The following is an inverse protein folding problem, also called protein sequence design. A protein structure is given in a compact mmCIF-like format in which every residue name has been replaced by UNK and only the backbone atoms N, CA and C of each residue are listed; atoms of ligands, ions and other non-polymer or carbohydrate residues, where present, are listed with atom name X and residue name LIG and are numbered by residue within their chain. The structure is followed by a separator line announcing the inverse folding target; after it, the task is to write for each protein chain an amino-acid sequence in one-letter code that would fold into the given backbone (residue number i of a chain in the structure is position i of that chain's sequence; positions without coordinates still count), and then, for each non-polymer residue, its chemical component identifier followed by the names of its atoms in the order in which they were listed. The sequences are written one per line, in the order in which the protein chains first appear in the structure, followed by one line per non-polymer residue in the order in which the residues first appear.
data_IF_665815208276
#
_entry.id   IF_665815208276
#
_cell.length_a   1.000
_cell.length_b   1.000
_cell.length_c   1.000
_cell.angle_alpha   90.00
_cell.angle_beta   90.00
_cell.angle_gamma   90.00
#
_symmetry.space_group_name_H-M   'P 1'
#
loop_
_entity.id
_entity.type
_entity.pdbx_description
1 polymer ?
#
# COMPACT_ATOMS: atom_id res chain seq x y z
N UNK A 1 10.93 29.85 31.70
CA UNK A 1 11.07 29.87 29.88
C UNK A 1 11.85 28.98 29.82
N UNK A 2 11.39 27.72 29.48
CA UNK A 2 12.55 26.62 29.08
C UNK A 2 12.49 26.61 27.77
N UNK A 3 13.91 26.23 27.18
CA UNK A 3 13.67 25.98 25.64
C UNK A 3 13.29 24.77 25.00
N UNK A 4 12.58 24.62 24.07
CA UNK A 4 11.84 23.27 23.65
C UNK A 4 13.18 22.50 22.82
N UNK A 5 13.49 21.49 23.54
CA UNK A 5 14.77 20.32 22.91
C UNK A 5 14.03 19.97 21.38
N UNK A 6 15.12 19.94 20.54
CA UNK A 6 14.59 19.35 19.33
C UNK A 6 15.38 18.32 19.66
N UNK A 7 14.31 16.96 19.08
CA UNK A 7 14.58 15.89 19.77
C UNK A 7 15.84 15.42 18.98
N UNK A 8 17.05 14.69 19.60
CA UNK A 8 17.65 14.20 18.74
C UNK A 8 17.54 13.04 18.02
N UNK A 9 17.60 13.54 16.24
CA UNK A 9 17.49 12.24 15.39
C UNK A 9 17.89 12.75 13.97
N UNK A 10 18.41 13.65 14.14
CA UNK A 10 18.26 14.62 12.66
C UNK A 10 19.63 14.37 12.01
N UNK A 11 20.81 12.96 12.30
CA UNK A 11 21.46 12.77 11.43
C UNK A 11 21.63 11.45 11.58
N UNK A 12 20.81 10.82 11.12
CA UNK A 12 21.12 9.29 10.73
C UNK A 12 21.87 8.97 9.31
N UNK A 13 23.33 9.11 9.65
CA UNK A 13 24.12 8.67 8.28
C UNK A 13 23.90 7.56 7.72
N UNK A 14 24.20 7.70 6.52
CA UNK A 14 23.97 6.81 5.39
C UNK A 14 24.38 5.41 5.52
N UNK A 15 25.16 4.79 6.67
CA UNK A 15 25.06 3.29 6.86
C UNK A 15 25.09 2.71 5.85
N UNK A 16 25.96 1.41 5.21
CA UNK A 16 25.80 1.15 4.09
C UNK A 16 24.29 -0.16 4.32
N UNK A 17 23.46 -0.09 3.73
CA UNK A 17 22.11 -1.23 4.56
C UNK A 17 22.49 -2.26 4.51
N UNK A 18 22.39 -2.76 6.00
CA UNK A 18 22.45 -4.20 6.81
C UNK A 18 22.78 -5.15 5.67
N UNK A 19 23.37 -6.28 5.38
CA UNK A 19 22.88 -7.15 5.11
C UNK A 19 21.70 -8.19 5.92
N UNK A 20 20.69 -8.13 5.00
CA UNK A 20 19.59 -8.68 5.81
C UNK A 20 17.99 -7.49 5.47
N UNK A 21 18.49 -6.53 5.23
CA UNK A 21 17.27 -4.93 5.01
C UNK A 21 16.08 -5.92 3.96
N UNK A 22 16.37 -6.45 2.61
CA UNK A 22 14.88 -7.77 2.38
C UNK A 22 14.45 -8.43 3.43
N UNK A 23 15.06 -8.88 3.80
CA UNK A 23 14.01 -10.05 5.45
C UNK A 23 13.04 -8.79 6.28
N UNK A 24 13.94 -7.59 6.47
CA UNK A 24 13.39 -6.94 7.18
C UNK A 24 12.71 -5.89 6.84
N UNK A 25 12.69 -5.45 5.93
CA UNK A 25 11.50 -4.74 5.00
C UNK A 25 10.42 -5.78 4.90
N UNK A 26 10.54 -6.59 4.93
CA UNK A 26 9.37 -7.61 4.54
C UNK A 26 8.86 -7.38 5.49
N UNK A 27 9.35 -8.15 6.77
CA UNK A 27 9.51 -8.31 7.99
C UNK A 27 8.04 -7.09 8.26
N UNK A 28 8.76 -5.69 8.10
CA UNK A 28 7.89 -4.26 8.42
C UNK A 28 6.37 -3.96 7.57
N UNK A 29 7.15 -4.65 6.37
CA UNK A 29 5.82 -4.54 5.40
C UNK A 29 4.06 -6.09 5.81
N UNK A 30 5.04 -6.64 6.23
CA UNK A 30 3.85 -7.50 6.51
C UNK A 30 2.98 -7.09 8.14
N UNK A 31 3.65 -6.43 8.89
CA UNK A 31 3.70 -6.37 10.31
C UNK A 31 2.40 -4.63 10.27
N UNK A 32 3.07 -4.08 8.55
CA UNK A 32 2.39 -2.36 8.70
C UNK A 32 0.83 -2.29 7.79
N UNK A 33 1.32 -3.58 6.61
CA UNK A 33 0.27 -3.24 5.94
C UNK A 33 -0.72 -4.68 5.48
N UNK A 34 -0.28 -5.85 5.94
CA UNK A 34 -1.17 -7.46 6.01
C UNK A 34 -1.27 -7.76 7.28
N UNK A 35 -0.61 -8.00 7.92
CA UNK A 35 -0.80 -8.57 9.44
C UNK A 35 -1.98 -7.92 10.36
N UNK A 36 -2.13 -6.81 10.41
CA UNK A 36 -3.03 -5.96 11.16
C UNK A 36 -4.58 -6.20 10.35
N UNK A 37 -4.58 -6.45 9.16
CA UNK A 37 -5.98 -6.85 8.14
C UNK A 37 -6.09 -8.09 8.28
N UNK A 38 -5.60 -9.22 9.01
CA UNK A 38 -5.52 -10.61 8.56
C UNK A 38 -5.45 -10.90 7.10
N UNK A 39 -4.48 -10.30 6.18
CA UNK A 39 -3.89 -10.73 4.83
C UNK A 39 -2.70 -11.57 4.99
N UNK A 40 -2.83 -12.69 5.89
CA UNK A 40 -1.63 -13.70 5.02
C UNK A 40 -1.56 -14.05 3.96
N UNK A 41 -0.83 -14.84 3.88
CA UNK A 41 -0.03 -15.53 2.12
C UNK A 41 -1.81 -16.23 1.82
N UNK A 42 -1.91 -16.83 2.39
CA UNK A 42 -3.24 -17.61 2.42
C UNK A 42 -4.49 -17.05 1.94
N UNK A 43 -4.84 -15.82 2.53
CA UNK A 43 -5.99 -14.75 2.11
C UNK A 43 -5.75 -14.38 0.96
N UNK A 44 -3.93 -13.78 0.85
CA UNK A 44 -3.48 -12.92 -0.56
C UNK A 44 -3.97 -14.32 -1.54
N UNK A 45 -3.46 -15.73 -1.47
CA UNK A 45 -3.53 -16.74 -2.54
C UNK A 45 -4.70 -17.17 -2.73
N UNK A 46 -6.00 -16.87 -1.53
CA UNK A 46 -7.64 -16.95 -2.47
C UNK A 46 -7.59 -16.04 -3.34
N UNK A 47 -7.20 -14.61 -2.87
CA UNK A 47 -7.82 -13.19 -4.03
C UNK A 47 -6.46 -13.57 -5.49
N UNK A 48 -5.45 -13.95 -5.62
CA UNK A 48 -4.88 -14.22 -6.77
C UNK A 48 -5.87 -15.55 -6.94
N UNK A 49 -6.18 -16.39 -6.53
CA UNK A 49 -6.65 -17.42 -6.86
C UNK A 49 -7.83 -17.41 -7.88
N UNK A 50 -8.56 -16.24 -7.25
CA UNK A 50 -10.14 -15.63 -7.81
C UNK A 50 -9.33 -14.59 -8.89
N UNK A 51 -8.96 -14.18 -9.06
CA UNK A 51 -8.31 -13.23 -10.37
C UNK A 51 -7.46 -13.71 -11.53
N UNK A 52 -6.88 -14.94 -11.29
CA UNK A 52 -6.15 -15.72 -11.89
C UNK A 52 -7.31 -16.92 -12.54
N UNK A 53 -8.35 -16.68 -12.65
CA UNK A 53 -9.32 -17.39 -13.10
C UNK A 53 -9.88 -17.13 -14.52
N UNK A 54 -9.60 -18.08 -15.61
CA UNK A 54 -9.01 -17.86 -17.11
C UNK A 54 -8.58 -16.64 -18.18
N UNK A 55 -7.91 -16.97 -18.68
CA UNK A 55 -7.49 -15.64 -19.56
C UNK A 55 -6.81 -14.35 -18.66
N UNK A 56 -6.31 -14.20 -17.58
CA UNK A 56 -5.58 -13.27 -17.01
C UNK A 56 -4.20 -14.14 -17.25
N UNK A 57 -3.26 -13.32 -17.62
CA UNK A 57 -1.68 -13.83 -17.95
C UNK A 57 -1.17 -13.14 -16.70
N UNK A 58 -1.16 -12.05 -16.10
CA UNK A 58 -0.46 -11.46 -14.67
C UNK A 58 -1.35 -10.85 -13.80
N UNK A 59 -1.12 -10.39 -12.55
CA UNK A 59 -1.85 -9.63 -11.44
C UNK A 59 -0.93 -9.08 -10.19
N UNK A 60 -1.12 -8.44 -9.91
CA UNK A 60 -0.19 -7.65 -8.41
C UNK A 60 -1.28 -7.39 -7.83
N UNK A 61 -1.27 -7.03 -6.98
CA UNK A 61 -1.76 -6.37 -5.42
C UNK A 61 -0.27 -5.73 -5.37
N UNK A 62 -0.95 -4.06 -4.81
CA UNK A 62 -0.11 -2.88 -4.40
C UNK A 62 -0.64 -2.56 -2.62
N UNK A 63 -0.07 -2.53 -2.16
CA UNK A 63 -0.65 -1.77 -0.44
C UNK A 63 -0.03 -0.83 -0.16
N UNK A 64 -0.69 0.39 0.47
CA UNK A 64 0.13 1.63 0.60
C UNK A 64 -0.29 1.67 2.28
N UNK A 65 0.94 2.39 2.72
CA UNK A 65 -0.12 3.25 3.83
C UNK A 65 1.08 4.34 3.95
N UNK A 66 0.87 5.53 4.45
CA UNK A 66 1.25 7.11 4.51
C UNK A 66 0.64 7.62 5.82
N UNK A 67 1.59 7.88 6.79
CA UNK A 67 1.54 9.41 7.67
C UNK A 67 2.27 10.24 7.30
N UNK A 68 1.44 11.06 7.44
CA UNK A 68 2.17 12.48 6.96
C UNK A 68 2.01 13.28 8.02
N UNK A 69 2.70 14.60 8.48
CA UNK A 69 2.73 15.35 9.80
C UNK A 69 3.54 16.80 9.36
N UNK A 70 2.58 17.57 9.61
CA UNK A 70 3.22 19.03 9.40
C UNK A 70 2.85 20.40 10.49
N UNK A 71 3.63 20.96 11.07
CA UNK A 71 3.60 22.45 12.01
C UNK A 71 4.35 23.32 11.06
N UNK A 72 3.37 24.72 11.12
CA UNK A 72 3.56 25.77 11.17
C UNK A 72 3.72 26.63 12.27
N UNK A 73 4.84 27.57 11.74
CA UNK A 73 5.70 28.42 12.78
C UNK A 73 5.21 29.71 12.30
N UNK A 74 5.45 30.73 13.07
CA UNK A 74 5.22 32.21 12.82
C UNK A 74 5.92 32.69 14.38
N UNK A 75 6.83 33.67 14.13
CA UNK A 75 7.55 34.06 15.43
C UNK A 75 7.65 33.76 15.86
N UNK A 76 8.35 31.89 15.52
CA UNK A 76 9.32 31.48 16.32
C UNK A 76 8.27 30.33 17.60
N UNK A 77 6.76 30.55 17.12
CA UNK A 77 5.89 30.03 17.78
C UNK A 77 5.44 29.32 17.24
N UNK A 78 4.65 27.85 17.36
CA UNK A 78 4.15 27.09 16.23
C UNK A 78 2.47 27.75 16.22
N UNK A 79 2.10 28.04 15.26
CA UNK A 79 0.41 28.39 15.44
C UNK A 79 -0.57 27.23 14.63
N UNK A 80 -0.27 26.06 14.48
CA UNK A 80 -0.68 25.36 14.11
C UNK A 80 -0.20 23.75 13.45
N UNK A 81 -0.54 22.67 13.67
CA UNK A 81 -0.12 21.39 13.51
C UNK A 81 -1.33 20.63 12.19
N UNK A 82 -0.82 20.11 11.25
CA UNK A 82 -1.80 18.97 10.92
C UNK A 82 -1.24 17.42 10.75
N UNK A 83 -1.78 16.46 10.63
CA UNK A 83 -2.07 15.00 10.68
C UNK A 83 -2.48 14.53 10.22
N UNK A 84 -2.33 13.41 8.99
CA UNK A 84 -2.93 12.92 7.57
C UNK A 84 -2.30 11.44 8.05
N UNK A 85 -3.45 10.07 7.68
CA UNK A 85 -3.17 8.95 7.52
C UNK A 85 -4.28 8.82 5.90
N UNK A 86 -2.98 8.56 4.97
CA UNK A 86 -3.74 8.02 3.52
C UNK A 86 -2.95 5.98 4.00
N UNK A 87 -4.13 5.33 3.35
CA UNK A 87 -3.49 3.65 3.17
C UNK A 87 -5.16 3.59 1.87
N UNK A 88 -4.32 2.01 1.38
CA UNK A 88 -5.50 2.08 0.60
C UNK A 88 -4.63 0.24 -0.15
N UNK A 89 -5.61 -0.32 -1.21
CA UNK A 89 -5.37 -1.36 -1.87
C UNK A 89 -5.08 -1.41 -3.43
N UNK A 90 -4.71 -1.46 -4.17
CA UNK A 90 -4.71 -1.71 -5.57
C UNK A 90 -4.57 -2.98 -6.06
N UNK A 91 -5.37 -3.06 -7.02
CA UNK A 91 -5.21 -4.57 -7.97
C UNK A 91 -4.83 -4.21 -9.44
N UNK A 92 -3.75 -4.94 -9.86
CA UNK A 92 -3.94 -4.89 -11.36
C UNK A 92 -4.28 -5.77 -11.74
N UNK A 93 -4.82 -6.10 -12.55
CA UNK A 93 -4.55 -7.85 -13.95
C UNK A 93 -3.90 -7.40 -15.70
N UNK A 94 -3.61 -8.20 -16.22
CA UNK A 94 -3.41 -7.38 -17.41
C UNK A 94 -3.77 -9.27 -18.24
N UNK A 95 -3.88 -8.94 -19.72
CA UNK A 95 -4.14 -10.16 -20.44
C UNK A 95 -3.59 -9.10 -22.25
N UNK A 96 -2.85 -9.78 -22.46
CA UNK A 96 -2.36 -9.66 -23.59
C UNK A 96 -1.58 -8.15 -23.56
N UNK A 97 -2.13 -7.28 -24.31
CA UNK A 97 -1.78 -5.91 -23.93
C UNK A 97 -2.85 -5.41 -23.38
N UNK A 98 -3.62 -5.74 -22.73
CA UNK A 98 -4.84 -5.21 -22.22
C UNK A 98 -4.42 -4.96 -20.60
N UNK A 99 -5.00 -3.80 -19.92
CA UNK A 99 -4.32 -3.93 -18.37
C UNK A 99 -5.57 -3.50 -17.80
N UNK A 100 -6.18 -4.00 -16.73
CA UNK A 100 -7.33 -3.22 -15.75
C UNK A 100 -6.87 -3.22 -14.41
N UNK A 101 -7.39 -2.13 -13.93
CA UNK A 101 -7.34 -1.59 -12.56
C UNK A 101 -8.04 -1.58 -11.50
N UNK A 102 -8.32 -1.64 -10.19
CA UNK A 102 -9.07 -1.13 -9.12
C UNK A 102 -8.22 -0.85 -7.70
N UNK A 103 -9.26 -0.17 -7.24
CA UNK A 103 -8.23 0.29 -5.92
C UNK A 103 -9.24 0.95 -4.46
N UNK A 104 -8.82 0.66 -3.94
CA UNK A 104 -9.32 1.33 -2.68
C UNK A 104 -8.62 2.08 -1.33
N UNK A 105 -9.15 3.14 -0.74
CA UNK A 105 -9.33 3.75 0.40
C UNK A 105 -8.69 3.22 1.77
N UNK A 106 -9.15 1.91 1.67
CA UNK A 106 -9.42 0.48 3.07
C UNK A 106 -8.78 -0.43 2.79
N UNK A 107 -7.81 -0.66 3.51
CA UNK A 107 -6.59 -2.13 3.51
C UNK A 107 -7.72 -2.84 4.13
N UNK A 108 -8.46 -4.05 3.93
CA UNK A 108 -9.18 -5.02 4.08
C UNK A 108 -9.52 -5.90 2.98
N UNK A 109 -9.68 -7.07 3.57
CA UNK A 109 -9.82 -8.01 2.56
C UNK A 109 -11.04 -8.28 1.91
N UNK A 110 -11.94 -7.05 2.65
CA UNK A 110 -13.33 -7.18 1.65
C UNK A 110 -13.01 -6.32 0.39
N UNK A 111 -12.16 -4.91 1.12
CA UNK A 111 -11.52 -4.37 -0.29
C UNK A 111 -11.33 -4.35 -1.60
N UNK A 112 -9.80 -5.71 -0.59
CA UNK A 112 -9.59 -6.17 -2.06
C UNK A 112 -9.82 -7.51 -2.62
N UNK A 113 -10.80 -7.83 -2.13
CA UNK A 113 -11.85 -8.77 -3.02
C UNK A 113 -12.62 -8.03 -3.95
N UNK A 114 -12.85 -6.86 -3.75
CA UNK A 114 -14.27 -6.13 -4.29
C UNK A 114 -13.15 -5.10 -5.72
N UNK A 115 -11.91 -4.74 -5.64
CA UNK A 115 -11.20 -4.75 -6.42
C UNK A 115 -11.05 -5.63 -6.91
N UNK A 116 -10.40 -7.04 -7.14
CA UNK A 116 -10.16 -7.76 -7.94
C UNK A 116 -11.88 -8.32 -8.52
N UNK A 117 -12.25 -8.44 -8.40
CA UNK A 117 -13.75 -8.17 -8.70
C UNK A 117 -13.91 -7.07 -9.96
N UNK A 118 -13.91 -5.77 -9.66
CA UNK A 118 -13.77 -5.39 -10.61
C UNK A 118 -12.94 -5.63 -11.77
N UNK A 119 -11.41 -5.68 -11.19
CA UNK A 119 -10.33 -5.21 -12.44
C UNK A 119 -10.79 -6.86 -13.25
N UNK A 120 -11.28 -8.04 -12.86
CA UNK A 120 -11.63 -9.04 -13.58
C UNK A 120 -13.07 -8.29 -14.88
N UNK A 121 -13.71 -8.15 -14.30
CA UNK A 121 -14.63 -7.67 -15.10
C UNK A 121 -14.19 -6.67 -16.31
N UNK A 122 -13.25 -5.94 -15.57
CA UNK A 122 -13.26 -4.41 -17.01
C UNK A 122 -12.22 -5.65 -17.81
N UNK A 123 -10.95 -6.70 -17.37
CA UNK A 123 -10.57 -7.26 -18.26
C UNK A 123 -11.09 -8.04 -19.60
N UNK A 124 -12.59 -9.08 -18.70
CA UNK A 124 -13.49 -9.68 -19.34
C UNK A 124 -14.21 -8.94 -20.65
N UNK A 125 -14.48 -7.38 -19.96
CA UNK A 125 -15.06 -6.58 -20.86
C UNK A 125 -14.55 -6.08 -21.98
N UNK A 126 -13.55 -5.96 -22.11
CA UNK A 126 -11.92 -5.86 -23.05
C UNK A 126 -11.97 -6.31 -24.18
N UNK A 127 -11.98 -7.69 -23.16
CA UNK A 127 -11.97 -8.81 -24.97
C UNK A 127 -13.16 -8.91 -25.61
N UNK A 128 -14.60 -8.77 -25.62
CA UNK A 128 -15.84 -9.05 -26.33
C UNK A 128 -16.10 -7.89 -27.12
N UNK A 129 -14.78 -6.33 -27.06
CA UNK A 129 -15.04 -5.94 -27.97
C UNK A 129 -14.02 -5.62 -29.14
N UNK A 130 -13.61 -6.60 -29.78
CA UNK A 130 -12.42 -6.73 -30.25
C UNK A 130 -12.90 -7.54 -31.78
#
# INVERSE_FOLDING_TARGET
MAPIDAPAGFAEALAPAPRGLGAELMSTADQCLLAPYALDTGALGKVFGSILTHQVDYADLYFQYTRSEGWSLEEGIVKSGSFSIEQGVGVRAVTGEKTAFAYSDDISLPALEAAATATRAIARAGQQGS
#
